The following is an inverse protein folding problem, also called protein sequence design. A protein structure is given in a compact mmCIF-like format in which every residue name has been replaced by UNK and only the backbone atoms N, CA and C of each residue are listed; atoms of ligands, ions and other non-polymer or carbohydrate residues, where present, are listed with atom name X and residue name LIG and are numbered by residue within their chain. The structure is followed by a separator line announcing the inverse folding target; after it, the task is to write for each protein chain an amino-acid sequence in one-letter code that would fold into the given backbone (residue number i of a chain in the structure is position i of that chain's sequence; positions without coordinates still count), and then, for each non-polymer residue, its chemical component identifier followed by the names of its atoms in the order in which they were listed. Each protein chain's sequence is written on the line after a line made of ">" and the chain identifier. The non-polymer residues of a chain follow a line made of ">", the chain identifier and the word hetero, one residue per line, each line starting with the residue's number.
data_IF_488516716251
#
_entry.id   IF_488516716251
#
_cell.length_a   1.000
_cell.length_b   1.000
_cell.length_c   1.000
_cell.angle_alpha   90.00
_cell.angle_beta   90.00
_cell.angle_gamma   90.00
#
_symmetry.space_group_name_H-M   'P 1'
#
loop_
_entity.id
_entity.type
_entity.pdbx_description
1 polymer ?
#
# COMPACT_ATOMS: atom_id res chain seq x y z
N UNK A 1 -5.11 -4.96 -8.56
CA UNK A 1 -4.16 -4.24 -7.05
C UNK A 1 -4.51 -3.03 -6.96
N UNK A 2 -3.91 -2.33 -5.83
CA UNK A 2 -3.83 -1.08 -5.68
C UNK A 2 -1.94 -0.91 -5.26
N UNK A 3 -1.49 0.22 -5.90
CA UNK A 3 -0.90 0.68 -5.70
C UNK A 3 -0.40 1.89 -4.55
N UNK A 4 0.27 1.52 -3.19
CA UNK A 4 0.46 2.84 -2.93
C UNK A 4 2.27 3.24 -2.63
N UNK A 5 2.02 4.47 -2.81
CA UNK A 5 3.10 5.34 -2.88
C UNK A 5 2.88 6.23 -1.65
N UNK A 6 3.94 5.97 -1.08
CA UNK A 6 4.41 6.91 -0.06
C UNK A 6 5.08 8.34 -0.28
N UNK A 7 4.61 9.58 0.07
CA UNK A 7 5.00 10.66 -0.58
C UNK A 7 5.78 11.57 0.64
N UNK A 8 6.33 10.64 1.35
CA UNK A 8 6.76 11.69 2.36
C UNK A 8 8.32 10.82 2.83
N UNK A 9 9.23 11.13 3.67
CA UNK A 9 10.61 10.53 4.05
C UNK A 9 10.58 9.64 4.79
N UNK A 10 9.39 9.92 5.77
CA UNK A 10 9.77 8.44 6.46
C UNK A 10 8.64 7.05 6.28
N UNK A 11 8.85 6.17 6.88
CA UNK A 11 8.61 5.34 6.64
C UNK A 11 6.79 5.31 7.14
N UNK A 12 5.67 4.86 6.27
CA UNK A 12 4.37 4.79 6.87
C UNK A 12 3.44 3.59 7.15
N UNK A 13 3.22 3.59 8.15
CA UNK A 13 2.54 1.89 8.41
C UNK A 13 1.39 1.91 8.43
N UNK A 14 0.73 1.08 7.66
CA UNK A 14 -0.57 0.63 7.42
C UNK A 14 -1.02 -0.14 7.72
N UNK A 15 -2.66 -0.59 8.09
CA UNK A 15 -2.98 -1.60 8.56
C UNK A 15 -3.88 -2.00 7.76
N UNK A 16 -3.53 -3.47 7.46
CA UNK A 16 -4.53 -4.18 6.00
C UNK A 16 -4.77 -5.27 6.63
N UNK A 17 -5.30 -6.44 5.44
CA UNK A 17 -5.87 -7.42 5.79
C UNK A 17 -4.71 -8.17 5.74
N UNK A 18 -4.93 -9.40 6.31
CA UNK A 18 -3.73 -10.11 6.20
C UNK A 18 -4.35 -11.55 5.10
N UNK A 19 -3.62 -11.97 4.20
CA UNK A 19 -3.33 -12.89 3.07
C UNK A 19 -3.58 -13.97 3.85
N UNK A 20 -3.72 -15.11 5.01
CA UNK A 20 -2.98 -15.89 5.57
C UNK A 20 -4.74 -16.01 6.69
N UNK A 21 -5.36 -14.59 6.75
CA UNK A 21 -6.31 -15.19 7.73
C UNK A 21 -7.29 -13.56 7.50
N UNK A 22 -8.02 -13.41 6.22
CA UNK A 22 -8.83 -12.69 5.81
C UNK A 22 -9.63 -11.57 7.37
N UNK A 23 -9.76 -12.42 8.02
CA UNK A 23 -10.62 -11.53 9.03
C UNK A 23 -9.39 -11.10 10.35
N UNK A 24 -8.01 -11.16 9.75
CA UNK A 24 -6.82 -10.20 10.50
C UNK A 24 -6.26 -9.43 10.30
N UNK A 25 -6.12 -8.10 10.85
CA UNK A 25 -5.53 -6.94 10.13
C UNK A 25 -3.68 -7.48 10.41
N UNK A 26 -2.75 -6.89 9.39
CA UNK A 26 -1.40 -6.74 9.70
C UNK A 26 -0.98 -5.34 9.20
N UNK A 27 0.10 -5.43 9.72
CA UNK A 27 1.05 -4.10 9.29
C UNK A 27 1.72 -3.96 7.74
N UNK A 28 1.39 -3.18 6.85
CA UNK A 28 2.35 -2.89 6.30
C UNK A 28 3.14 -1.70 5.83
N UNK A 29 4.37 -1.83 5.89
CA UNK A 29 5.14 -0.82 5.97
C UNK A 29 5.72 -0.84 4.13
N UNK A 30 5.32 1.18 4.13
CA UNK A 30 5.57 1.13 2.77
C UNK A 30 6.70 2.72 2.96
N UNK A 31 7.85 2.20 2.71
CA UNK A 31 9.52 3.24 3.36
C UNK A 31 9.04 4.16 2.05
N UNK A 32 9.87 5.48 3.42
CA UNK A 32 9.49 6.55 2.99
C UNK A 32 10.56 6.75 1.40
N UNK A 33 10.53 8.15 0.84
CA UNK A 33 11.40 8.64 -0.35
C UNK A 33 12.56 8.45 0.10
N UNK A 34 13.49 7.78 -0.70
CA UNK A 34 15.01 7.58 -0.37
C UNK A 34 15.46 6.67 -1.59
N UNK A 35 16.57 5.97 -0.81
CA UNK A 35 17.17 4.52 -1.13
C UNK A 35 16.62 3.38 -1.73
N UNK A 36 15.24 3.33 -0.92
CA UNK A 36 14.25 1.97 -1.36
C UNK A 36 13.32 2.80 -2.10
N UNK A 37 12.50 1.50 -3.30
CA UNK A 37 11.47 2.12 -3.35
C UNK A 37 10.03 2.29 -2.55
N UNK A 38 9.84 3.53 -2.69
CA UNK A 38 8.42 4.05 -1.22
C UNK A 38 7.13 3.65 -2.18
N UNK A 39 6.98 2.51 -2.73
CA UNK A 39 5.96 1.83 -3.26
C UNK A 39 5.77 0.96 -2.83
N UNK A 40 4.41 0.02 -2.96
CA UNK A 40 3.65 -1.52 -2.56
C UNK A 40 2.64 -1.36 -3.10
N UNK A 41 2.52 -2.31 -3.39
CA UNK A 41 1.41 -3.22 -4.17
C UNK A 41 0.74 -4.25 -3.45
N UNK A 42 -0.66 -4.39 -3.52
CA UNK A 42 -1.59 -4.86 -2.52
C UNK A 42 -2.45 -5.25 -3.07
N UNK A 43 -3.05 -6.29 -3.03
CA UNK A 43 -4.42 -7.13 -3.67
C UNK A 43 -5.66 -6.24 -3.14
N UNK A 44 -6.89 -5.98 -3.98
CA UNK A 44 -7.73 -4.90 -3.69
C UNK A 44 -8.91 -5.64 -2.40
N UNK A 45 -8.38 -6.56 -2.27
CA UNK A 45 -9.24 -7.50 -1.19
C UNK A 45 -8.58 -7.56 0.20
N UNK A 46 -7.44 -6.96 0.43
CA UNK A 46 -6.67 -6.39 1.29
C UNK A 46 -6.43 -5.16 1.92
N UNK A 47 -6.90 -3.81 0.98
CA UNK A 47 -7.51 -2.52 1.42
C UNK A 47 -8.42 -2.39 2.48
N UNK A 48 -8.15 -1.55 3.39
CA UNK A 48 -8.88 -1.37 4.64
C UNK A 48 -9.34 0.18 4.52
N UNK A 49 -10.41 0.69 5.60
CA UNK A 49 -10.76 2.04 5.03
C UNK A 49 -9.46 2.91 6.36
N UNK A 50 -8.56 2.69 6.61
CA UNK A 50 -7.27 2.95 7.22
C UNK A 50 -6.06 3.69 6.02
N UNK A 51 -6.15 2.94 5.16
CA UNK A 51 -5.21 3.52 3.79
C UNK A 51 -6.22 4.55 3.15
N UNK A 52 -7.71 4.96 3.18
CA UNK A 52 -8.54 5.85 2.75
C UNK A 52 -7.93 7.19 3.57
N UNK A 53 -7.73 6.91 4.82
CA UNK A 53 -7.77 7.77 6.00
C UNK A 53 -6.34 8.38 5.61
N UNK A 54 -5.56 7.73 5.49
CA UNK A 54 -4.17 8.20 5.48
C UNK A 54 -3.83 8.76 4.09
N UNK A 55 -4.07 8.37 3.40
CA UNK A 55 -4.19 9.46 1.74
C UNK A 55 -4.84 10.50 2.01
N UNK A 56 -5.89 10.95 2.87
CA UNK A 56 -6.37 11.88 2.98
C UNK A 56 -5.80 12.66 3.86
N UNK A 57 -4.76 12.16 4.70
CA UNK A 57 -3.54 13.09 5.29
C UNK A 57 -2.64 13.61 4.54
N UNK A 58 -2.54 13.03 3.32
CA UNK A 58 -2.07 13.70 2.47
C UNK A 58 -0.45 13.06 2.18
N UNK A 59 -0.41 11.63 3.11
CA UNK A 59 0.85 10.98 3.38
C UNK A 59 1.88 10.05 2.00
N UNK A 60 0.42 9.71 1.78
CA UNK A 60 0.38 8.39 0.75
C UNK A 60 -0.76 8.87 -0.65
N UNK A 61 -0.15 7.98 -1.29
CA UNK A 61 -0.81 8.11 -2.63
C UNK A 61 -1.40 6.82 -3.27
N UNK A 62 -2.69 6.41 -4.07
CA UNK A 62 -2.85 4.89 -4.17
C UNK A 62 -3.88 5.68 -5.71
N UNK A 63 -3.50 4.17 -6.55
CA UNK A 63 -3.41 3.74 -7.60
C UNK A 63 -3.87 2.77 -8.01
N UNK A 64 -4.95 2.52 -8.95
CA UNK A 64 -5.34 1.28 -9.23
C UNK A 64 -4.50 0.49 -9.87
N UNK A 65 -4.20 -0.28 -10.35
CA UNK A 65 -3.35 -0.96 -11.00
C UNK A 65 -3.77 -2.59 -11.80
N UNK A 66 -3.73 -2.47 -13.29
CA UNK A 66 -4.61 -3.62 -13.96
C UNK A 66 -3.86 -4.97 -13.72
N UNK A 67 -4.01 -5.94 -13.47
CA UNK A 67 -3.58 -7.33 -13.08
C UNK A 67 -2.03 -7.65 -14.25
N UNK A 68 -2.48 -7.25 -15.07
CA UNK A 68 -1.39 -7.09 -16.22
C UNK A 68 -0.66 -6.33 -16.50
N UNK A 69 -0.54 -5.16 -15.55
CA UNK A 69 0.95 -4.28 -15.11
C UNK A 69 1.53 -4.89 -14.05
N UNK A 70 0.94 -5.58 -13.55
CA UNK A 70 1.74 -6.18 -11.98
C UNK A 70 2.66 -7.10 -12.81
N UNK A 71 2.10 -8.01 -13.81
CA UNK A 71 2.78 -8.96 -14.33
C UNK A 71 4.10 -8.70 -14.62
N UNK A 72 4.02 -7.54 -15.24
CA UNK A 72 5.36 -7.00 -15.95
C UNK A 72 6.22 -6.55 -15.14
N UNK A 73 5.97 -5.94 -13.94
CA UNK A 73 6.67 -5.08 -12.91
C UNK A 73 7.82 -6.30 -11.90
N UNK A 74 7.46 -7.61 -12.40
CA UNK A 74 8.16 -8.46 -11.87
C UNK A 74 8.98 -9.03 -13.18
#
# INVERSE_FOLDING_TARGET
>A
MIEIKNKSRSPVQLVVRSRKAPRAFTTLIVPGIGKQKNIRLIEDELVTEYISRVEKMGLIETRYVPNSEVVKGE
#
